data_IF_198489814020
#
_entry.id   IF_198489814020
#
_cell.length_a   1.000
_cell.length_b   1.000
_cell.length_c   1.000
_cell.angle_alpha   90.00
_cell.angle_beta   90.00
_cell.angle_gamma   90.00
#
_symmetry.space_group_name_H-M   'P 1'
#
loop_
_entity.id
_entity.type
_entity.pdbx_description
1 polymer ?
#
# COMPACT_ATOMS: atom_id res chain seq x y z
N UNK A 1 -8.42 63.50 15.19
CA UNK A 1 -7.90 62.84 15.87
C UNK A 1 -7.22 61.75 15.62
N UNK A 2 -5.91 61.53 15.48
CA UNK A 2 -5.19 60.74 16.42
C UNK A 2 -5.78 59.12 17.10
N UNK A 3 -5.47 58.26 17.01
CA UNK A 3 -4.26 57.61 16.82
C UNK A 3 -3.84 56.08 15.95
N UNK A 4 -3.21 56.18 15.26
CA UNK A 4 -1.96 55.71 15.90
C UNK A 4 -1.23 53.72 15.57
N UNK A 5 -1.10 53.22 15.11
CA UNK A 5 -0.62 51.78 15.36
C UNK A 5 0.45 51.03 15.17
N UNK A 6 1.36 50.64 16.15
CA UNK A 6 2.74 50.40 15.53
C UNK A 6 2.32 48.97 15.81
N UNK A 7 3.22 48.05 15.56
CA UNK A 7 4.25 47.78 15.73
C UNK A 7 5.01 46.88 14.58
N UNK A 8 6.09 47.20 13.50
CA UNK A 8 7.11 45.97 12.45
C UNK A 8 8.79 46.22 13.17
N UNK A 9 8.97 45.22 12.99
CA UNK A 9 10.60 44.83 13.01
C UNK A 9 11.55 45.10 14.48
N UNK A 10 12.00 44.22 14.93
CA UNK A 10 13.53 43.48 14.70
C UNK A 10 13.73 42.69 15.80
N UNK A 11 14.53 41.48 15.90
CA UNK A 11 15.78 41.24 15.17
C UNK A 11 15.78 39.29 15.77
N UNK A 12 17.41 39.05 14.97
CA UNK A 12 18.18 37.87 15.66
C UNK A 12 18.46 38.23 17.43
N UNK A 13 18.35 36.76 18.18
CA UNK A 13 19.81 36.40 18.93
C UNK A 13 19.22 34.93 19.31
N UNK A 14 20.17 34.05 20.02
CA UNK A 14 20.01 32.91 20.71
C UNK A 14 20.11 31.65 20.19
N UNK A 15 21.10 31.19 19.03
CA UNK A 15 21.76 30.05 19.16
C UNK A 15 23.23 30.54 19.38
N UNK A 16 24.32 29.35 19.86
CA UNK A 16 25.59 28.92 20.35
C UNK A 16 25.26 28.44 22.08
N UNK A 17 25.91 27.48 22.78
CA UNK A 17 26.98 26.82 22.85
C UNK A 17 26.28 25.68 23.69
N UNK A 18 26.76 24.57 22.87
CA UNK A 18 27.74 23.97 23.79
C UNK A 18 27.92 22.12 22.91
N UNK A 19 29.03 21.83 23.31
CA UNK A 19 30.05 20.84 22.11
C UNK A 19 30.00 19.94 22.93
N UNK A 20 30.17 18.75 21.90
CA UNK A 20 30.48 17.21 22.09
C UNK A 20 31.71 16.48 22.88
N UNK A 21 31.39 16.40 24.12
CA UNK A 21 32.76 15.52 24.87
C UNK A 21 32.39 13.88 24.44
N UNK A 22 33.18 13.27 23.88
CA UNK A 22 32.99 11.76 23.46
C UNK A 22 33.36 10.76 24.72
N UNK A 23 32.94 9.79 24.97
CA UNK A 23 33.25 8.52 26.20
C UNK A 23 32.48 7.63 25.27
N UNK A 24 33.57 6.51 24.67
CA UNK A 24 33.18 4.90 23.92
C UNK A 24 33.39 3.93 25.39
N UNK A 25 31.80 3.29 25.48
CA UNK A 25 31.70 3.00 26.54
C UNK A 25 31.14 1.41 25.65
N UNK A 26 32.24 0.38 25.90
CA UNK A 26 32.29 -0.88 25.43
C UNK A 26 30.83 -1.62 26.48
N UNK A 27 29.96 -1.82 26.37
CA UNK A 27 29.11 -2.49 26.98
C UNK A 27 28.74 -3.87 26.13
N UNK A 28 28.74 -5.21 26.44
CA UNK A 28 28.53 -6.37 26.02
C UNK A 28 27.21 -6.62 25.66
N UNK A 29 26.89 -7.31 24.63
CA UNK A 29 25.73 -7.84 24.60
C UNK A 29 25.68 -9.07 24.93
N UNK A 30 25.12 -9.75 26.24
CA UNK A 30 25.25 -10.45 27.05
C UNK A 30 24.05 -11.14 28.02
N UNK A 31 23.25 -10.66 27.43
CA UNK A 31 21.71 -11.29 28.37
C UNK A 31 19.87 -10.80 27.69
N UNK A 32 19.78 -11.27 26.73
CA UNK A 32 18.37 -11.08 26.18
C UNK A 32 17.95 -12.67 26.55
N UNK A 33 17.28 -13.18 27.45
CA UNK A 33 16.72 -14.42 27.63
C UNK A 33 15.85 -14.61 26.99
N UNK A 34 15.94 -16.13 26.26
CA UNK A 34 15.10 -16.72 24.75
C UNK A 34 13.70 -16.87 25.50
N UNK A 35 12.81 -16.05 26.23
CA UNK A 35 11.89 -16.59 26.73
C UNK A 35 10.63 -15.62 26.23
N UNK A 36 11.16 -13.99 25.72
CA UNK A 36 10.02 -13.44 25.38
C UNK A 36 9.37 -13.58 24.34
N UNK A 37 9.99 -14.15 22.99
CA UNK A 37 9.80 -14.46 21.57
C UNK A 37 7.91 -15.18 21.88
N UNK A 38 7.63 -15.79 23.05
CA UNK A 38 6.60 -17.09 22.86
C UNK A 38 4.92 -16.41 22.55
N UNK A 39 4.83 -14.95 22.67
CA UNK A 39 3.86 -13.75 22.29
C UNK A 39 4.13 -12.81 21.44
N UNK A 40 4.93 -12.93 21.15
CA UNK A 40 5.35 -11.74 20.08
C UNK A 40 4.24 -12.11 18.91
N UNK A 41 3.27 -11.47 18.10
CA UNK A 41 3.37 -11.47 16.44
C UNK A 41 4.16 -11.09 15.36
N UNK A 42 4.41 -11.77 14.51
CA UNK A 42 5.60 -10.95 13.53
C UNK A 42 4.90 -10.42 12.47
N UNK A 43 5.48 -9.10 12.21
CA UNK A 43 4.86 -8.76 10.79
C UNK A 43 6.43 -8.63 10.12
N UNK A 44 6.13 -9.17 8.48
CA UNK A 44 6.99 -9.28 7.79
C UNK A 44 6.47 -8.44 6.32
N UNK A 45 7.59 -7.35 5.90
CA UNK A 45 7.35 -5.92 5.03
C UNK A 45 8.47 -6.15 4.69
N UNK A 46 8.82 -6.46 3.22
CA UNK A 46 9.95 -6.03 2.45
C UNK A 46 9.79 -4.76 1.90
N UNK A 47 10.73 -4.06 1.40
CA UNK A 47 10.96 -2.75 0.45
C UNK A 47 11.85 -3.26 -0.66
N UNK A 48 11.59 -2.67 -1.98
CA UNK A 48 12.53 -2.16 -2.82
C UNK A 48 12.18 -1.72 -4.02
N UNK A 49 13.01 -0.59 -4.36
CA UNK A 49 13.05 0.09 -6.00
C UNK A 49 14.30 0.24 -6.42
N UNK A 50 14.73 -0.62 -7.27
CA UNK A 50 15.69 -0.63 -8.01
C UNK A 50 16.10 -1.52 -9.34
N UNK A 51 16.02 -0.75 -10.68
CA UNK A 51 17.14 -1.47 -11.40
C UNK A 51 17.71 -0.35 -12.24
N UNK A 52 18.75 -0.58 -12.54
CA UNK A 52 19.84 0.44 -13.72
C UNK A 52 19.70 0.37 -14.94
N UNK A 53 19.71 0.91 -16.12
CA UNK A 53 19.59 0.98 -17.40
C UNK A 53 20.85 0.65 -17.90
N UNK A 54 20.33 -0.71 -19.60
CA UNK A 54 21.25 -0.62 -20.29
C UNK A 54 20.68 -0.71 -21.88
N UNK A 55 20.71 0.00 -22.68
CA UNK A 55 20.47 -0.16 -23.65
C UNK A 55 21.56 -0.94 -24.89
N UNK A 56 20.99 -1.66 -25.87
CA UNK A 56 21.70 -1.80 -26.72
C UNK A 56 21.12 -2.42 -27.99
N UNK A 57 20.76 -1.93 -29.17
CA UNK A 57 20.05 -2.52 -30.61
C UNK A 57 20.79 -3.08 -31.07
N UNK A 58 20.16 -4.36 -32.09
CA UNK A 58 20.34 -4.25 -33.24
C UNK A 58 19.27 -3.83 -34.34
N UNK A 59 20.09 -3.16 -35.32
CA UNK A 59 19.14 -3.03 -36.96
C UNK A 59 18.49 -4.27 -37.45
N UNK A 60 17.29 -4.30 -37.77
CA UNK A 60 16.74 -5.80 -38.97
C UNK A 60 16.05 -4.98 -39.63
N UNK A 61 16.30 -5.80 -40.66
CA UNK A 61 15.54 -5.46 -42.36
C UNK A 61 14.05 -5.27 -42.64
N UNK A 62 13.27 -4.44 -43.56
CA UNK A 62 12.40 -3.82 -43.50
C UNK A 62 12.12 -5.04 -45.02
N UNK A 63 11.44 -6.13 -44.22
CA UNK A 63 10.91 -7.03 -45.32
C UNK A 63 9.22 -5.80 -45.00
N UNK A 64 8.47 -6.25 -46.84
CA UNK A 64 7.39 -5.73 -46.64
C UNK A 64 6.41 -6.54 -46.28
N UNK A 65 5.71 -7.26 -44.88
CA UNK A 65 4.92 -7.42 -44.18
C UNK A 65 3.55 -6.90 -44.96
N UNK A 66 2.42 -8.04 -45.70
CA UNK A 66 1.17 -7.77 -45.73
C UNK A 66 0.40 -7.42 -44.53
N UNK A 67 0.00 -6.11 -44.20
CA UNK A 67 -0.98 -6.73 -42.91
C UNK A 67 -2.50 -7.02 -43.32
N UNK A 68 -2.43 -8.49 -43.28
CA UNK A 68 -3.42 -8.88 -42.24
C UNK A 68 -3.72 -8.22 -41.35
N UNK A 69 -5.36 -7.31 -41.74
CA UNK A 69 -5.52 -6.84 -40.32
C UNK A 69 -6.34 -8.05 -39.80
N UNK A 70 -5.36 -8.35 -38.58
CA UNK A 70 -5.90 -9.34 -37.32
C UNK A 70 -7.28 -8.86 -36.74
N UNK A 71 -8.13 -9.62 -37.03
CA UNK A 71 -9.65 -8.58 -36.24
C UNK A 71 -9.12 -8.57 -34.83
N UNK A 72 -8.72 -7.52 -34.21
CA UNK A 72 -8.40 -6.97 -32.42
C UNK A 72 -9.72 -7.31 -32.34
N UNK A 73 -10.19 -7.71 -31.26
CA UNK A 73 -11.09 -8.01 -29.92
C UNK A 73 -11.28 -6.66 -29.38
N UNK A 74 -10.61 -6.26 -28.91
CA UNK A 74 -10.31 -4.99 -28.28
C UNK A 74 -9.21 -3.85 -28.96
N UNK A 75 -9.75 -2.46 -28.83
CA UNK A 75 -8.72 -1.86 -29.08
C UNK A 75 -7.47 -1.31 -28.04
N UNK A 76 -7.68 -1.73 -26.81
CA UNK A 76 -6.69 -2.52 -25.66
C UNK A 76 -7.28 -3.27 -24.68
N UNK A 77 -6.68 -4.11 -24.13
CA UNK A 77 -6.35 -4.55 -23.00
C UNK A 77 -6.00 -4.46 -21.93
N UNK A 78 -6.10 -4.32 -20.58
CA UNK A 78 -5.35 -4.10 -19.58
C UNK A 78 -4.92 -4.94 -18.16
N UNK A 79 -4.13 -5.66 -18.19
CA UNK A 79 -3.76 -6.42 -16.83
C UNK A 79 -3.85 -5.51 -15.31
N UNK A 80 -5.05 -5.98 -15.05
CA UNK A 80 -4.48 -5.66 -13.80
C UNK A 80 -5.65 -4.31 -13.51
N UNK A 81 -6.35 -4.17 -12.42
CA UNK A 81 -7.12 -2.80 -12.03
C UNK A 81 -6.93 -1.90 -10.82
N UNK A 82 -5.18 -2.14 -11.21
CA UNK A 82 -4.37 -1.21 -9.87
C UNK A 82 -5.13 0.33 -9.74
N UNK A 83 -3.72 1.01 -9.26
CA UNK A 83 -3.92 2.65 -9.17
C UNK A 83 -3.61 3.59 -11.05
N UNK A 84 -2.93 2.23 -11.97
CA UNK A 84 -2.69 2.53 -13.37
C UNK A 84 -3.98 2.13 -13.75
N UNK A 85 -4.55 1.01 -13.72
CA UNK A 85 -5.43 0.05 -14.64
C UNK A 85 -6.52 0.65 -14.92
N UNK A 86 -7.49 1.42 -13.98
CA UNK A 86 -8.50 1.57 -13.65
C UNK A 86 -8.69 2.79 -14.17
N UNK A 87 -7.60 4.35 -14.20
CA UNK A 87 -8.08 5.67 -14.85
C UNK A 87 -7.65 5.27 -16.23
N UNK A 88 -6.54 4.80 -16.48
CA UNK A 88 -6.50 4.04 -18.27
C UNK A 88 -7.97 3.59 -18.49
N UNK A 89 -8.10 2.17 -18.27
CA UNK A 89 -9.11 1.73 -18.47
C UNK A 89 -10.43 3.11 -19.27
N UNK A 90 -10.53 3.55 -18.04
CA UNK A 90 -11.61 4.82 -17.76
C UNK A 90 -11.25 5.59 -18.75
N UNK A 91 -10.30 6.39 -19.10
CA UNK A 91 -10.02 7.38 -20.05
C UNK A 91 -10.18 6.55 -21.58
N UNK A 92 -9.33 5.53 -21.73
CA UNK A 92 -9.46 4.76 -23.17
C UNK A 92 -11.11 4.64 -23.80
N UNK A 93 -12.27 3.95 -22.60
CA UNK A 93 -13.59 4.12 -22.26
C UNK A 93 -14.09 5.56 -22.87
N UNK A 94 -13.93 6.47 -22.09
CA UNK A 94 -14.55 7.44 -21.95
C UNK A 94 -14.33 8.36 -23.69
N UNK A 95 -12.82 7.69 -24.20
CA UNK A 95 -12.55 8.43 -25.91
C UNK A 95 -13.08 7.55 -26.95
N UNK A 96 -14.34 6.79 -26.55
CA UNK A 96 -14.74 5.22 -27.44
C UNK A 96 -14.56 3.85 -27.96
N UNK A 97 -13.11 3.69 -27.08
CA UNK A 97 -12.35 2.74 -27.44
C UNK A 97 -12.91 1.58 -26.96
N UNK A 98 -12.82 0.60 -27.75
CA UNK A 98 -13.13 -1.31 -26.64
C UNK A 98 -12.06 -1.46 -26.06
N UNK A 99 -12.81 -1.30 -24.75
CA UNK A 99 -11.30 -2.02 -23.80
C UNK A 99 -11.60 -3.68 -22.98
N UNK A 100 -10.78 -4.00 -22.72
CA UNK A 100 -11.10 -5.14 -22.07
C UNK A 100 -9.92 -4.64 -20.61
N UNK A 101 -10.81 -4.54 -19.67
CA UNK A 101 -9.80 -4.39 -18.22
C UNK A 101 -10.13 -6.01 -17.43
N UNK A 102 -8.57 -6.91 -17.26
CA UNK A 102 -8.64 -8.02 -16.66
C UNK A 102 -8.17 -7.64 -14.77
N UNK A 103 -8.95 -8.24 -14.30
CA UNK A 103 -8.66 -8.58 -12.88
C UNK A 103 -8.51 -9.65 -12.14
N UNK A 104 -8.17 -10.19 -11.54
CA UNK A 104 -8.45 -11.57 -10.99
C UNK A 104 -8.46 -11.99 -9.76
N UNK A 105 -9.09 -10.76 -8.72
CA UNK A 105 -9.13 -10.53 -7.42
C UNK A 105 -10.35 -9.36 -7.40
N UNK A 106 -10.28 -8.31 -6.72
CA UNK A 106 -10.66 -7.25 -6.67
C UNK A 106 -10.48 -5.99 -7.10
N UNK A 107 -11.93 -5.30 -7.46
CA UNK A 107 -11.20 -4.03 -8.13
C UNK A 107 -10.79 -2.91 -7.13
N UNK A 108 -9.52 -2.15 -8.14
CA UNK A 108 -8.80 -1.15 -7.48
C UNK A 108 -7.54 -1.83 -6.69
N UNK A 109 -7.31 -2.59 -6.88
CA UNK A 109 -6.09 -3.45 -6.54
C UNK A 109 -5.79 -3.31 -5.12
N UNK A 110 -4.13 -2.94 -4.47
CA UNK A 110 -3.07 -3.36 -3.74
C UNK A 110 -4.15 -2.07 -2.69
N UNK A 111 -4.01 -0.43 -3.62
CA UNK A 111 -4.39 0.46 -3.12
C UNK A 111 -5.54 0.88 -2.26
N UNK A 112 -7.16 0.31 -2.49
CA UNK A 112 -8.45 0.03 -2.42
C UNK A 112 -8.60 -1.20 -1.32
N UNK A 113 -7.96 -2.07 -1.77
CA UNK A 113 -7.88 -3.61 -0.74
C UNK A 113 -7.37 -3.72 0.21
N UNK A 114 -5.91 -3.43 0.50
CA UNK A 114 -4.86 -3.93 1.41
C UNK A 114 -3.46 -3.21 1.64
N UNK A 115 -4.23 -1.54 1.06
CA UNK A 115 -3.01 -1.01 1.34
C UNK A 115 -3.32 0.59 1.59
N UNK A 116 -3.48 1.71 1.14
CA UNK A 116 -3.62 3.22 1.39
C UNK A 116 -4.86 3.14 1.84
N UNK A 117 -5.79 2.71 1.10
CA UNK A 117 -7.17 2.67 1.92
C UNK A 117 -7.50 2.44 3.41
N UNK A 118 -7.84 0.87 3.90
CA UNK A 118 -7.68 0.88 5.09
C UNK A 118 -6.40 0.93 5.75
N UNK A 119 -5.42 1.31 5.23
CA UNK A 119 -3.93 1.64 6.30
C UNK A 119 -4.52 2.85 6.92
N UNK A 120 -5.33 3.79 6.20
CA UNK A 120 -5.49 5.29 6.35
C UNK A 120 -6.60 5.26 7.32
N UNK A 121 -7.88 4.70 6.87
CA UNK A 121 -8.80 4.48 7.97
C UNK A 121 -8.03 3.96 9.62
N UNK A 122 -7.54 2.81 9.50
CA UNK A 122 -6.56 2.63 10.38
C UNK A 122 -5.95 3.27 11.23
N UNK A 123 -5.04 4.06 10.70
CA UNK A 123 -3.89 5.09 11.43
C UNK A 123 -4.61 5.96 11.83
N UNK A 124 -5.91 6.79 11.13
CA UNK A 124 -6.71 7.82 11.57
C UNK A 124 -7.50 7.72 13.13
N UNK A 125 -7.77 6.17 13.05
CA UNK A 125 -8.13 5.66 14.26
C UNK A 125 -7.38 5.51 16.08
N UNK A 126 -6.08 4.77 15.23
CA UNK A 126 -5.00 5.59 16.16
C UNK A 126 -4.70 6.72 16.45
N UNK A 127 -4.64 7.36 15.86
CA UNK A 127 -4.44 9.09 16.03
C UNK A 127 -5.55 9.56 16.75
N UNK A 128 -6.81 9.06 16.65
CA UNK A 128 -8.11 9.38 17.96
C UNK A 128 -7.77 8.28 19.08
N UNK A 129 -6.82 7.42 19.15
CA UNK A 129 -6.90 6.97 20.50
C UNK A 129 -5.77 7.67 21.10
N UNK A 130 -4.42 7.90 20.27
CA UNK A 130 -3.55 8.64 20.28
C UNK A 130 -3.47 10.14 21.45
N UNK A 131 -4.52 10.57 20.58
CA UNK A 131 -5.11 12.28 21.42
C UNK A 131 -6.05 12.15 22.60
N UNK A 132 -6.71 11.15 22.63
CA UNK A 132 -7.65 10.72 23.68
C UNK A 132 -6.71 10.43 25.28
N UNK A 133 -5.67 9.91 24.81
CA UNK A 133 -4.89 9.08 26.02
C UNK A 133 -3.73 10.10 26.41
N UNK A 134 -3.76 11.77 25.01
CA UNK A 134 -2.93 12.21 25.93
C UNK A 134 -3.58 13.76 25.88
N UNK A 135 -4.79 13.54 25.87
CA UNK A 135 -5.67 14.99 26.26
C UNK A 135 -5.25 15.83 26.96
N UNK A 136 -5.13 15.51 28.18
CA UNK A 136 -4.54 16.43 29.57
C UNK A 136 -3.58 17.88 28.66
N UNK A 137 -3.00 17.44 28.00
CA UNK A 137 -2.23 18.81 27.74
C UNK A 137 -2.94 19.51 26.58
N UNK A 138 -3.98 19.52 26.40
CA UNK A 138 -4.89 20.48 26.11
C UNK A 138 -6.53 20.73 27.16
N UNK A 139 -5.81 20.68 28.50
CA UNK A 139 -6.80 20.57 29.61
C UNK A 139 -7.80 19.62 29.56
N UNK A 140 -7.94 18.86 28.62
CA UNK A 140 -8.96 17.71 28.20
C UNK A 140 -8.76 16.32 29.62
N UNK A 141 -9.50 15.72 30.10
CA UNK A 141 -9.37 14.51 30.97
C UNK A 141 -10.25 13.94 30.50
N UNK A 142 -9.47 12.40 30.21
CA UNK A 142 -10.24 11.27 29.47
C UNK A 142 -9.52 10.14 29.89
N UNK A 143 -9.94 9.60 31.19
CA UNK A 143 -9.28 8.55 31.88
C UNK A 143 -9.89 7.13 30.98
N UNK A 144 -9.50 6.28 31.15
CA UNK A 144 -9.71 4.74 30.84
C UNK A 144 -10.02 4.69 29.01
N UNK A 145 -8.87 5.17 28.12
CA UNK A 145 -8.72 4.98 26.77
C UNK A 145 -8.93 3.73 26.65
N UNK A 146 -9.55 2.84 26.34
CA UNK A 146 -9.38 1.32 25.43
C UNK A 146 -9.28 1.60 23.60
N UNK A 147 -8.94 0.80 22.97
CA UNK A 147 -9.42 0.34 21.86
C UNK A 147 -10.06 -0.96 21.57
N UNK A 148 -11.39 -0.93 20.81
CA UNK A 148 -11.76 -1.74 20.29
C UNK A 148 -11.23 -1.91 18.61
N UNK A 149 -10.59 -2.96 18.37
CA UNK A 149 -9.85 -3.44 17.63
C UNK A 149 -10.40 -4.26 16.45
N UNK A 150 -12.13 -4.66 16.67
CA UNK A 150 -12.20 -5.83 15.75
C UNK A 150 -13.89 -4.65 15.49
N UNK A 151 -14.01 -4.02 15.95
CA UNK A 151 -14.93 -2.48 15.29
C UNK A 151 -14.04 -1.58 14.16
N UNK A 152 -12.82 -1.70 15.19
CA UNK A 152 -12.13 -0.62 13.53
C UNK A 152 -11.93 -1.78 12.61
N UNK A 153 -11.68 -3.06 12.49
CA UNK A 153 -11.61 -3.86 11.37
C UNK A 153 -12.93 -3.62 10.57
N UNK A 154 -13.57 -3.51 11.08
CA UNK A 154 -15.60 -3.95 10.29
C UNK A 154 -15.56 -2.19 10.06
N UNK A 155 -15.37 -1.36 10.36
CA UNK A 155 -15.31 0.07 10.28
C UNK A 155 -14.15 0.25 9.20
N UNK A 156 -13.12 -0.13 8.96
CA UNK A 156 -12.25 -0.32 7.76
C UNK A 156 -12.92 -1.23 6.71
N UNK A 157 -13.67 -2.17 6.76
CA UNK A 157 -13.80 -2.97 5.52
C UNK A 157 -15.32 -2.60 4.92
N UNK A 158 -16.07 -1.65 5.83
CA UNK A 158 -17.40 -0.85 5.10
C UNK A 158 -16.79 -0.10 4.05
N UNK A 159 -15.16 0.92 4.83
CA UNK A 159 -14.82 1.91 4.08
C UNK A 159 -13.78 1.10 2.71
N UNK A 160 -13.98 0.21 2.64
CA UNK A 160 -13.20 -0.84 1.43
C UNK A 160 -14.03 -1.45 0.88
N UNK A 161 -14.75 -1.99 1.19
CA UNK A 161 -16.34 -2.30 0.33
C UNK A 161 -16.78 -0.97 -0.35
N UNK A 162 -17.17 0.13 0.25
CA UNK A 162 -17.45 1.60 -0.57
C UNK A 162 -16.82 1.81 -1.79
N UNK A 163 -15.54 1.93 -1.52
CA UNK A 163 -14.64 2.18 -2.23
C UNK A 163 -14.42 1.04 -3.59
N UNK A 164 -14.47 -0.41 -3.50
CA UNK A 164 -14.59 -1.23 -4.27
C UNK A 164 -16.04 -1.46 -5.24
N UNK A 165 -17.34 -0.78 -4.86
CA UNK A 165 -18.60 -0.60 -5.35
C UNK A 165 -18.49 0.66 -6.24
N UNK A 166 -17.81 1.63 -5.62
CA UNK A 166 -17.46 2.86 -6.40
C UNK A 166 -16.71 2.42 -7.68
N UNK A 167 -15.61 2.05 -7.64
CA UNK A 167 -14.78 1.24 -9.15
C UNK A 167 -15.67 0.42 -9.98
N UNK A 168 -16.63 -1.00 -9.24
CA UNK A 168 -17.42 -1.81 -9.92
C UNK A 168 -18.37 -0.25 -11.14
N UNK A 169 -19.33 0.20 -10.12
CA UNK A 169 -19.93 1.60 -11.08
C UNK A 169 -19.31 2.49 -12.19
N UNK A 170 -18.29 2.34 -11.60
CA UNK A 170 -17.23 3.08 -12.79
C UNK A 170 -16.83 2.44 -14.57
N UNK A 171 -16.78 0.95 -14.12
CA UNK A 171 -17.17 -0.15 -15.07
C UNK A 171 -18.67 -0.02 -15.71
N UNK A 172 -19.33 -0.62 -14.73
CA UNK A 172 -20.31 -0.84 -15.30
C UNK A 172 -21.42 0.71 -16.40
N UNK A 173 -20.59 1.24 -15.76
CA UNK A 173 -21.20 2.60 -16.21
C UNK A 173 -20.60 2.87 -17.98
N UNK A 174 -19.97 2.05 -18.22
CA UNK A 174 -19.36 2.30 -19.91
C UNK A 174 -19.44 0.91 -20.43
N UNK A 175 -20.09 1.35 -22.03
CA UNK A 175 -20.99 0.23 -22.38
C UNK A 175 -19.19 -0.51 -23.42
N UNK A 176 -18.79 0.00 -23.80
CA UNK A 176 -17.65 -0.13 -24.20
C UNK A 176 -16.19 -0.53 -23.20
N UNK A 177 -16.79 -0.64 -22.10
CA UNK A 177 -15.58 -1.61 -21.03
C UNK A 177 -15.98 -2.38 -20.26
N UNK A 178 -15.35 -3.80 -20.94
CA UNK A 178 -15.60 -5.08 -20.51
C UNK A 178 -14.37 -5.77 -19.31
N UNK A 179 -15.47 -5.84 -17.90
CA UNK A 179 -14.27 -6.47 -16.87
C UNK A 179 -14.41 -7.91 -17.41
N UNK A 180 -13.08 -8.49 -17.50
CA UNK A 180 -12.74 -9.84 -17.35
C UNK A 180 -12.40 -10.25 -16.10
N UNK A 181 -13.08 -11.12 -15.68
CA UNK A 181 -12.70 -11.94 -13.58
C UNK A 181 -11.40 -13.37 -14.47
N UNK A 182 -10.34 -13.26 -14.03
CA UNK A 182 -9.25 -13.99 -14.18
C UNK A 182 -8.17 -13.32 -13.92
N UNK A 183 -7.14 -14.78 -14.00
CA UNK A 183 -5.27 -14.40 -14.19
C UNK A 183 -5.13 -14.54 -15.93
N UNK A 184 -4.63 -13.29 -16.41
CA UNK A 184 -4.32 -13.24 -17.61
C UNK A 184 -3.07 -13.99 -18.20
N UNK A 185 -2.76 -14.55 -19.04
CA UNK A 185 -1.62 -15.22 -19.76
C UNK A 185 -1.34 -14.95 -20.95
N UNK A 186 0.11 -14.64 -21.41
CA UNK A 186 0.36 -14.28 -22.64
C UNK A 186 0.24 -15.76 -23.45
N UNK A 187 -0.45 -15.98 -24.74
CA UNK A 187 -0.57 -17.05 -25.32
C UNK A 187 0.22 -16.53 -26.97
N UNK A 188 0.31 -15.68 -27.05
CA UNK A 188 0.78 -14.77 -28.38
C UNK A 188 1.62 -13.12 -27.81
N UNK A 189 1.96 -12.59 -29.16
CA UNK A 189 2.74 -11.14 -28.79
C UNK A 189 1.69 -10.89 -28.44
N UNK A 190 0.51 -10.89 -29.05
CA UNK A 190 -1.17 -9.82 -28.92
C UNK A 190 -2.16 -10.83 -28.05
N UNK A 191 -1.93 -11.79 -27.65
CA UNK A 191 -3.00 -12.67 -27.44
C UNK A 191 -3.02 -13.10 -25.83
N UNK A 192 -4.12 -13.12 -25.28
CA UNK A 192 -4.23 -12.84 -23.87
C UNK A 192 -4.99 -14.33 -23.70
N UNK A 193 -5.18 -15.12 -22.50
CA UNK A 193 -5.93 -15.83 -22.11
C UNK A 193 -6.33 -16.11 -20.93
N UNK A 194 -7.71 -15.83 -20.64
CA UNK A 194 -8.26 -15.15 -19.09
C UNK A 194 -9.40 -16.37 -19.06
N UNK A 195 -9.24 -17.07 -17.94
CA UNK A 195 -9.89 -18.83 -18.31
C UNK A 195 -10.41 -19.35 -19.47
N UNK A 196 -11.21 -19.32 -20.01
CA UNK A 196 -11.77 -19.66 -21.31
C UNK A 196 -11.83 -18.82 -22.77
N UNK A 197 -11.70 -17.55 -21.97
CA UNK A 197 -12.08 -16.19 -22.86
C UNK A 197 -10.50 -16.13 -23.64
N UNK A 198 -10.46 -15.76 -24.69
CA UNK A 198 -9.12 -15.41 -25.44
C UNK A 198 -9.60 -14.29 -26.28
N UNK A 199 -8.22 -13.40 -25.95
CA UNK A 199 -8.74 -11.76 -26.12
C UNK A 199 -7.13 -11.49 -26.74
N UNK A 200 -7.68 -10.23 -27.60
CA UNK A 200 -5.90 -10.20 -28.93
C UNK A 200 -7.11 -8.44 -29.13
N UNK A 201 -5.30 -7.92 -28.38
CA UNK A 201 -4.58 -6.28 -29.00
C UNK A 201 -3.59 -6.27 -29.33
N UNK A 202 -3.29 -5.26 -29.66
CA UNK A 202 -2.31 -4.46 -30.14
C UNK A 202 -1.31 -3.21 -29.15
N UNK A 203 -2.71 -3.17 -28.34
CA UNK A 203 -2.15 -2.62 -27.26
C UNK A 203 -2.51 -2.99 -25.66
N UNK A 204 -1.62 -3.75 -25.47
CA UNK A 204 -1.12 -4.08 -23.73
C UNK A 204 -0.86 -3.76 -22.96
N UNK A 205 -1.81 -3.07 -22.00
CA UNK A 205 -1.14 -2.52 -20.55
C UNK A 205 -0.94 -3.34 -19.43
N UNK A 206 0.08 -3.73 -18.58
CA UNK A 206 0.60 -4.36 -17.40
C UNK A 206 0.50 -3.15 -16.56
N UNK A 207 -0.44 -3.20 -15.68
CA UNK A 207 -0.55 -2.96 -14.13
C UNK A 207 -0.91 -3.93 -13.38
N UNK A 208 -0.21 -5.41 -13.31
CA UNK A 208 -0.36 -6.48 -12.05
C UNK A 208 -0.24 -6.13 -10.77
N UNK A 209 0.46 -4.62 -10.59
CA UNK A 209 0.85 -4.17 -9.21
C UNK A 209 2.31 -5.39 -8.87
N UNK A 210 2.46 -5.32 -7.34
CA UNK A 210 3.22 -6.39 -6.45
C UNK A 210 2.67 -6.75 -5.70
N UNK A 211 3.40 -7.98 -4.89
CA UNK A 211 3.43 -8.51 -3.69
C UNK A 211 4.45 -8.40 -2.37
N UNK A 212 3.76 -8.66 -1.09
CA UNK A 212 4.54 -8.56 0.20
C UNK A 212 5.84 -9.41 -0.84
N UNK A 213 6.90 -8.67 -0.04
CA UNK A 213 8.36 -9.91 -0.42
C UNK A 213 8.71 -10.54 1.30
N UNK A 214 8.57 -11.65 1.15
CA UNK A 214 9.31 -12.53 2.70
C UNK A 214 10.45 -12.73 2.57
N UNK A 215 11.42 -12.39 3.35
CA UNK A 215 12.95 -12.38 3.58
C UNK A 215 13.54 -13.79 3.87
N UNK A 216 14.44 -14.12 3.52
CA UNK A 216 15.03 -15.50 3.11
C UNK A 216 16.11 -16.04 4.50
N UNK A 217 15.04 -15.64 5.73
CA UNK A 217 15.48 -15.99 7.31
C UNK A 217 15.12 -17.44 7.61
N UNK A 218 16.00 -18.00 7.97
CA UNK A 218 15.85 -19.38 8.59
C UNK A 218 15.28 -19.41 9.47
N UNK A 219 14.05 -20.32 9.44
CA UNK A 219 13.26 -21.09 10.47
C UNK A 219 11.84 -19.28 10.05
N UNK A 220 11.73 -18.65 9.67
CA UNK A 220 11.06 -17.74 9.60
C UNK A 220 9.38 -18.56 9.08
N UNK A 221 10.02 -19.65 8.03
CA UNK A 221 8.86 -20.32 7.25
C UNK A 221 8.49 -21.33 8.39
N UNK A 222 9.04 -21.58 9.46
CA UNK A 222 8.20 -22.49 10.54
C UNK A 222 7.46 -21.58 11.45
N UNK A 223 7.67 -20.42 11.30
CA UNK A 223 6.44 -19.80 12.48
C UNK A 223 5.65 -19.32 11.60
N UNK A 224 4.31 -18.83 12.36
CA UNK A 224 3.27 -18.01 12.03
C UNK A 224 3.70 -16.49 11.89
N UNK A 225 3.84 -15.97 10.52
CA UNK A 225 3.40 -14.33 10.45
C UNK A 225 2.89 -13.67 9.68
N UNK A 226 2.35 -12.72 9.71
CA UNK A 226 1.79 -11.27 9.37
C UNK A 226 2.37 -11.15 8.08
N UNK A 227 2.07 -10.44 7.12
CA UNK A 227 2.03 -9.53 6.16
C UNK A 227 1.36 -7.79 6.49
N UNK A 228 1.43 -7.33 5.67
CA UNK A 228 0.32 -5.84 5.47
C UNK A 228 -0.94 -5.97 5.46
N UNK A 229 -1.22 -7.01 4.74
CA UNK A 229 -3.02 -8.00 4.65
C UNK A 229 -3.18 -8.71 5.64
N UNK A 230 -2.56 -9.33 6.09
CA UNK A 230 -3.05 -10.39 7.31
C UNK A 230 -3.48 -9.49 8.48
N UNK A 231 -2.35 -8.47 8.66
CA UNK A 231 -1.87 -7.57 10.27
C UNK A 231 -3.38 -6.66 9.99
N UNK A 232 -3.75 -6.36 9.19
CA UNK A 232 -5.22 -5.58 9.13
C UNK A 232 -6.37 -6.08 9.10
N UNK A 233 -6.09 -7.93 9.64
CA UNK A 233 -7.24 -8.18 10.06
C UNK A 233 -7.33 -8.87 11.14
N UNK A 234 -6.99 -8.30 12.08
CA UNK A 234 -6.37 -8.86 13.24
C UNK A 234 -7.88 -7.74 13.97
N UNK A 235 -8.35 -8.84 14.48
CA UNK A 235 -8.93 -8.14 15.44
C UNK A 235 -9.52 -8.12 17.13
N UNK A 236 -8.22 -8.48 17.37
CA UNK A 236 -7.45 -8.99 18.73
C UNK A 236 -5.96 -8.02 18.73
N UNK A 237 -5.84 -7.13 20.05
CA UNK A 237 -4.70 -6.40 19.65
C UNK A 237 -3.61 -7.45 20.06
N UNK A 238 -2.20 -7.60 19.43
CA UNK A 238 -1.02 -8.19 20.25
C UNK A 238 -0.62 -7.84 21.66
N UNK A 239 -0.09 -8.32 21.93
CA UNK A 239 0.55 -8.04 22.89
C UNK A 239 1.70 -6.82 22.83
N UNK A 240 2.57 -7.93 22.25
CA UNK A 240 3.76 -7.45 21.65
C UNK A 240 3.85 -7.57 19.82
N UNK A 241 4.14 -6.94 19.21
CA UNK A 241 4.33 -7.03 17.60
C UNK A 241 5.90 -6.31 17.21
N UNK A 242 6.47 -7.69 16.64
CA UNK A 242 7.77 -7.53 16.26
C UNK A 242 7.36 -7.11 14.82
N UNK A 243 7.83 -6.19 14.19
CA UNK A 243 7.95 -5.56 12.83
C UNK A 243 9.40 -5.62 12.05
N UNK A 244 9.52 -6.82 11.32
CA UNK A 244 10.56 -7.09 10.13
C UNK A 244 10.72 -6.11 9.00
N UNK A 245 11.08 -4.84 9.11
CA UNK A 245 11.31 -4.02 8.01
C UNK A 245 11.38 -2.12 8.69
N UNK A 246 12.26 -1.66 8.67
CA UNK A 246 12.14 -0.47 9.18
C UNK A 246 11.75 0.86 8.08
N UNK A 247 10.73 0.08 6.96
CA UNK A 247 10.23 0.96 5.52
C UNK A 247 9.46 1.63 5.74
N UNK A 248 8.68 2.08 5.39
CA UNK A 248 7.67 3.35 5.76
C UNK A 248 6.61 2.43 5.97
N UNK A 249 5.84 1.32 5.45
CA UNK A 249 4.95 0.56 5.71
C UNK A 249 5.55 -0.22 7.09
N UNK A 250 5.96 -0.49 7.43
CA UNK A 250 6.49 -0.81 8.71
C UNK A 250 6.88 -0.03 10.28
N UNK A 251 6.81 1.42 9.88
CA UNK A 251 7.47 2.66 10.87
C UNK A 251 5.24 2.70 10.62
N UNK A 252 4.85 2.60 9.77
CA UNK A 252 3.28 3.27 9.44
C UNK A 252 2.27 1.61 10.80
N UNK A 253 2.47 0.52 10.38
CA UNK A 253 2.37 -0.24 11.49
C UNK A 253 2.73 -0.16 12.81
N UNK A 254 4.14 0.09 12.63
CA UNK A 254 4.53 0.53 14.03
C UNK A 254 3.74 1.57 14.76
N UNK A 255 3.70 2.30 14.49
CA UNK A 255 3.28 3.95 15.01
C UNK A 255 1.18 3.39 15.57
N UNK A 256 1.01 2.56 14.33
CA UNK A 256 -0.13 2.61 14.19
C UNK A 256 -0.60 1.57 15.74
N UNK A 257 -0.01 0.77 15.89
CA UNK A 257 -0.14 -0.47 17.07
C UNK A 257 0.02 0.09 18.02
N UNK A 258 1.24 0.78 18.55
CA UNK A 258 1.58 1.55 19.57
C UNK A 258 0.76 2.39 20.10
N UNK A 259 -0.02 2.97 18.88
CA UNK A 259 -0.94 4.14 19.33
C UNK A 259 -2.42 3.08 19.97
N UNK A 260 -2.46 2.08 19.44
CA UNK A 260 -3.72 1.40 19.46
C UNK A 260 -3.66 0.82 21.21
N UNK A 261 -1.88 0.22 21.51
CA UNK A 261 -1.93 -0.09 22.61
C UNK A 261 -0.89 -1.22 22.92
N UNK A 262 -0.65 -2.00 22.04
CA UNK A 262 0.17 -3.35 21.97
C UNK A 262 1.81 -2.62 22.02
N UNK A 263 2.54 -3.04 22.65
CA UNK A 263 4.37 -3.01 22.49
C UNK A 263 4.48 -2.89 20.70
N UNK A 264 5.70 -2.79 20.89
CA UNK A 264 6.13 -2.55 19.28
C UNK A 264 7.46 -2.65 19.22
N UNK A 265 8.05 -3.15 17.95
CA UNK A 265 9.45 -3.24 18.37
C UNK A 265 9.94 -3.62 16.62
N UNK A 266 11.05 -2.48 16.35
CA UNK A 266 11.02 -2.50 14.77
C UNK A 266 12.59 -2.35 14.35
#
# INVERSE_FOLDING_TARGET
MRRVHPYSRTSEALYSNFSPAGQRHRGGFSHLKRTEFRAAKLLVLGNFFNFHTLLRHPMYCFGALSHRRISMNYDAIIIGSGQGGNPLAYRLADLGWSVALIEKKDLGGTCINVGCTPTKTMVHRAQVAHYARNAARWGVRAPNVSVDLAKIVAQKDEVVFSFRGGQQKQVDKRANLRLHRGHACFVGLHQLKVGDDLLESEKIFIDTGGRPNIPAISGLDTVSYLTNESVMQLTTLPEHLLILGGGYIGLEFGQMFRRYGSRVTV
#
